data_IF_855391650635
#
_entry.id   IF_855391650635
#
_cell.length_a   1.000
_cell.length_b   1.000
_cell.length_c   1.000
_cell.angle_alpha   90.00
_cell.angle_beta   90.00
_cell.angle_gamma   90.00
#
_symmetry.space_group_name_H-M   'P 1'
#
loop_
_entity.id
_entity.type
_entity.pdbx_description
1 polymer ?
#
# COMPACT_ATOMS: atom_id res chain seq x y z
N UNK A 1 12.61 -2.03 11.99
CA UNK A 1 12.26 -1.49 10.60
C UNK A 1 11.04 -1.12 10.46
N UNK A 2 10.84 0.07 10.12
CA UNK A 2 9.22 1.01 9.89
C UNK A 2 9.15 0.92 8.48
N UNK A 3 7.63 0.79 8.15
CA UNK A 3 7.67 1.09 6.70
C UNK A 3 7.39 2.28 5.86
N UNK A 4 7.52 3.05 5.02
CA UNK A 4 6.87 3.79 4.44
C UNK A 4 5.83 3.39 3.41
N UNK A 5 4.58 3.91 3.81
CA UNK A 5 3.30 2.92 2.67
C UNK A 5 2.71 4.63 2.13
N UNK A 6 2.67 3.77 0.87
CA UNK A 6 1.69 4.67 -0.19
C UNK A 6 0.17 3.59 -0.15
N UNK A 7 -0.84 4.76 -0.68
CA UNK A 7 -2.02 4.25 -1.00
C UNK A 7 -2.55 5.18 -2.34
N UNK A 8 -2.93 4.35 -3.05
CA UNK A 8 -3.21 5.40 -4.48
C UNK A 8 -3.98 4.86 -4.64
N UNK A 9 -5.64 5.56 -5.08
CA UNK A 9 -6.53 5.50 -5.81
C UNK A 9 -7.18 6.17 -6.75
N UNK A 10 -8.17 5.58 -7.72
CA UNK A 10 -8.43 6.08 -8.93
C UNK A 10 -9.44 7.46 -8.63
N UNK A 11 -9.97 6.83 -7.59
CA UNK A 11 -11.40 7.92 -7.11
C UNK A 11 -11.34 9.23 -6.47
N UNK A 12 -10.37 9.94 -6.60
CA UNK A 12 -9.84 10.87 -5.94
C UNK A 12 -10.04 10.93 -4.24
N UNK A 13 -9.01 11.99 -3.46
CA UNK A 13 -9.58 11.87 -2.37
C UNK A 13 -9.71 11.17 -1.33
N UNK A 14 -11.18 10.92 -1.11
CA UNK A 14 -12.36 10.51 -0.29
C UNK A 14 -12.00 8.81 -0.11
N UNK A 15 -11.89 8.70 -1.48
CA UNK A 15 -11.45 6.93 -1.37
C UNK A 15 -10.12 6.46 -0.99
N UNK A 16 -9.56 7.32 -0.91
CA UNK A 16 -7.86 7.09 -0.85
C UNK A 16 -7.55 7.47 0.85
N UNK A 17 -7.94 8.35 0.81
CA UNK A 17 -8.11 8.45 2.38
C UNK A 17 -8.79 6.96 3.31
N UNK A 18 -9.70 6.70 3.09
CA UNK A 18 -10.57 5.28 3.47
C UNK A 18 -9.57 3.81 3.30
N UNK A 19 -9.35 4.15 2.20
CA UNK A 19 -7.59 2.70 2.14
C UNK A 19 -6.68 3.45 3.13
N UNK A 20 -6.06 4.17 3.21
CA UNK A 20 -5.11 4.82 4.28
C UNK A 20 -5.76 4.44 5.82
N UNK A 21 -6.75 4.52 6.00
CA UNK A 21 -7.50 4.59 7.21
C UNK A 21 -7.67 2.85 7.62
N UNK A 22 -8.10 1.82 6.10
CA UNK A 22 -7.86 0.10 6.16
C UNK A 22 -6.77 0.07 6.23
N UNK A 23 -5.62 0.65 5.94
CA UNK A 23 -3.81 0.29 5.94
C UNK A 23 -3.73 0.70 7.36
N UNK A 24 -4.26 1.73 8.29
CA UNK A 24 -3.93 1.79 9.66
C UNK A 24 -4.12 0.33 10.28
N UNK A 25 -5.19 0.49 10.30
CA UNK A 25 -6.09 -0.41 11.20
C UNK A 25 -5.30 -2.13 10.81
N UNK A 26 -4.82 -2.44 9.58
CA UNK A 26 -4.62 -3.66 8.83
C UNK A 26 -2.95 -3.84 9.90
N UNK A 27 -2.33 -2.42 9.25
CA UNK A 27 -0.70 -2.63 10.14
C UNK A 27 -0.39 -2.79 11.60
N UNK A 28 -1.44 -2.41 12.19
CA UNK A 28 -1.72 -2.29 13.77
C UNK A 28 -1.72 -3.65 14.00
N UNK A 29 -3.00 -4.39 13.27
CA UNK A 29 -3.69 -6.13 13.62
C UNK A 29 -2.33 -6.46 13.52
N UNK A 30 -1.50 -6.34 12.48
CA UNK A 30 -0.36 -7.14 12.26
C UNK A 30 0.91 -7.09 13.12
N UNK A 31 1.27 -5.92 13.55
CA UNK A 31 1.92 -5.64 14.79
C UNK A 31 3.26 -4.87 14.17
N UNK A 32 2.44 -4.70 12.69
CA UNK A 32 4.14 -3.99 11.73
C UNK A 32 4.42 -2.06 12.52
N UNK A 33 6.05 -2.31 12.00
CA UNK A 33 6.44 -0.94 12.49
C UNK A 33 5.79 -0.22 11.37
N UNK A 34 5.25 0.87 11.83
CA UNK A 34 5.24 1.71 10.27
C UNK A 34 5.72 3.02 10.64
N UNK A 35 6.03 4.13 9.59
CA UNK A 35 6.30 5.62 9.99
C UNK A 35 5.65 6.57 9.32
N UNK A 36 5.00 6.23 8.02
CA UNK A 36 3.72 7.16 7.76
C UNK A 36 2.84 6.19 6.33
N UNK A 37 1.80 6.74 6.58
CA UNK A 37 1.05 5.75 5.46
C UNK A 37 0.84 7.38 4.39
N UNK A 38 1.00 7.63 3.06
CA UNK A 38 0.57 8.74 2.44
C UNK A 38 -0.80 8.40 1.49
N UNK A 39 -1.59 8.87 1.39
CA UNK A 39 -3.05 8.87 0.33
C UNK A 39 -2.74 9.85 -0.54
N UNK A 40 -3.09 9.47 -1.72
CA UNK A 40 -3.20 10.01 -3.22
C UNK A 40 -3.16 9.49 -4.37
N UNK A 41 -3.84 10.39 -5.52
CA UNK A 41 -4.33 9.90 -6.72
C UNK A 41 -3.38 8.96 -7.30
N UNK A 42 -3.50 8.35 -8.16
CA UNK A 42 -2.95 7.19 -8.90
C UNK A 42 -1.60 7.82 -10.12
N UNK A 43 -1.72 8.94 -10.36
CA UNK A 43 -0.88 9.49 -11.10
C UNK A 43 0.22 10.05 -10.40
N UNK A 44 -0.68 10.48 -9.03
CA UNK A 44 0.71 11.18 -8.36
C UNK A 44 1.34 10.26 -7.78
N UNK A 45 1.33 9.28 -7.03
CA UNK A 45 1.84 7.86 -6.31
C UNK A 45 2.49 7.84 -7.83
N UNK A 46 2.57 7.57 -8.71
CA UNK A 46 3.49 6.54 -9.80
C UNK A 46 5.17 7.71 -9.50
N UNK A 47 5.00 9.05 -9.58
CA UNK A 47 5.82 9.48 -9.34
C UNK A 47 6.58 9.48 -8.16
N UNK A 48 6.23 9.75 -7.08
CA UNK A 48 6.84 9.41 -5.84
C UNK A 48 6.64 7.86 -5.28
N UNK A 49 6.14 6.54 -6.44
CA UNK A 49 6.36 5.84 -5.25
C UNK A 49 7.66 4.74 -5.35
N UNK A 50 8.90 5.16 -5.60
CA UNK A 50 10.02 4.68 -5.06
C UNK A 50 10.65 5.04 -3.92
N UNK A 51 10.11 6.21 -3.48
CA UNK A 51 10.37 6.75 -2.15
C UNK A 51 9.72 5.80 -1.08
N UNK A 52 8.77 4.65 -1.70
CA UNK A 52 7.98 3.98 -0.27
C UNK A 52 8.33 2.57 -0.47
N UNK A 53 7.84 2.01 0.91
CA UNK A 53 8.82 0.87 0.70
C UNK A 53 7.31 -0.37 0.38
N UNK A 54 5.90 0.25 0.65
CA UNK A 54 4.90 -0.88 0.13
C UNK A 54 3.72 0.58 -0.60
N UNK A 55 3.54 0.00 -1.44
CA UNK A 55 2.26 0.86 -2.33
C UNK A 55 0.93 -0.54 -2.25
N UNK A 56 -0.01 0.44 -2.34
CA UNK A 56 -0.89 -0.33 -2.24
C UNK A 56 -1.65 0.28 -3.49
N UNK A 57 -2.45 -0.22 -4.44
CA UNK A 57 -2.85 0.60 -5.55
C UNK A 57 -4.48 -0.54 -6.49
N UNK A 58 -5.11 -0.17 -7.00
CA UNK A 58 -6.44 -1.09 -7.61
C UNK A 58 -5.92 -2.41 -8.62
N UNK A 59 -6.66 -3.25 -8.55
CA UNK A 59 -5.53 -4.84 -9.07
C UNK A 59 -5.07 -3.88 -10.70
N UNK A 60 -6.50 -3.73 -11.20
CA UNK A 60 -6.81 -3.49 -12.45
C UNK A 60 -5.70 -2.07 -12.64
N UNK A 61 -5.37 -1.51 -12.04
CA UNK A 61 -4.15 -0.30 -12.30
C UNK A 61 -2.56 -0.79 -11.94
N UNK A 62 -2.41 -2.17 -11.47
CA UNK A 62 -1.46 -2.33 -10.81
C UNK A 62 -0.16 -2.41 -11.83
N UNK A 63 -0.29 -2.28 -13.06
CA UNK A 63 0.57 -1.87 -13.94
C UNK A 63 1.28 -0.66 -14.21
N UNK A 64 1.11 0.37 -13.65
CA UNK A 64 1.16 1.73 -13.52
C UNK A 64 2.69 1.72 -12.57
N UNK A 65 2.51 0.83 -11.53
CA UNK A 65 3.60 0.87 -10.53
C UNK A 65 4.43 0.02 -11.11
N UNK A 66 4.92 -0.64 -12.17
CA UNK A 66 6.17 -1.81 -12.41
C UNK A 66 7.32 -1.14 -12.47
N UNK A 67 7.78 0.04 -12.35
CA UNK A 67 8.97 1.05 -12.44
C UNK A 67 9.20 0.63 -10.87
N UNK A 68 7.74 0.66 -10.26
CA UNK A 68 8.95 0.64 -8.59
C UNK A 68 8.75 -0.80 -8.46
N UNK A 69 7.76 -1.22 -8.99
CA UNK A 69 8.32 -2.96 -8.44
C UNK A 69 9.85 -3.63 -8.76
N UNK A 70 10.21 -3.19 -10.02
CA UNK A 70 11.31 -3.18 -10.22
C UNK A 70 12.38 -2.64 -9.52
N UNK A 71 12.07 -1.55 -8.93
CA UNK A 71 13.33 -0.88 -8.12
C UNK A 71 13.15 -1.62 -6.83
N UNK A 72 12.46 -2.43 -6.55
CA UNK A 72 12.29 -3.51 -5.11
C UNK A 72 11.18 -3.35 -3.97
N UNK A 73 10.44 -1.56 -4.58
CA UNK A 73 9.33 -1.29 -3.35
C UNK A 73 7.88 -2.72 -3.66
N UNK A 74 7.79 -2.97 -2.54
CA UNK A 74 6.36 -4.13 -2.35
C UNK A 74 5.01 -3.53 -3.25
N UNK A 75 4.68 -3.67 -4.43
CA UNK A 75 3.72 -3.33 -4.82
C UNK A 75 2.35 -3.94 -4.61
N UNK A 76 1.23 -3.90 -4.16
CA UNK A 76 -0.07 -4.75 -4.08
C UNK A 76 -0.88 -4.19 -4.89
N UNK A 77 -1.80 -5.13 -5.17
CA UNK A 77 -2.77 -5.02 -6.20
C UNK A 77 -4.11 -5.41 -5.19
N UNK A 78 -4.95 -4.34 -4.75
CA UNK A 78 -6.10 -5.11 -4.45
C UNK A 78 -7.77 -4.99 -5.22
N UNK A 79 -8.32 -5.99 -4.89
CA UNK A 79 -9.46 -6.31 -6.15
C UNK A 79 -10.65 -5.40 -4.91
N UNK A 80 -10.61 -5.26 -3.97
CA UNK A 80 -11.48 -4.36 -2.87
C UNK A 80 -10.54 -3.45 -2.07
N UNK A 81 -10.07 -2.16 -2.19
CA UNK A 81 -9.43 -1.31 -1.68
C UNK A 81 -9.55 -1.10 -0.31
N UNK A 82 -11.30 -1.41 0.11
CA UNK A 82 -11.45 -0.88 1.40
C UNK A 82 -11.72 -2.35 2.40
N UNK A 83 -10.60 -3.64 1.90
CA UNK A 83 -11.42 -4.64 2.54
C UNK A 83 -10.62 -4.83 3.52
N UNK A 84 -10.12 -4.85 4.71
CA UNK A 84 -9.16 -5.39 5.73
C UNK A 84 -8.60 -6.57 5.65
N UNK A 85 -9.38 -7.69 5.13
CA UNK A 85 -9.14 -9.25 5.07
C UNK A 85 -8.13 -9.49 3.82
N UNK A 86 -8.63 -8.47 2.43
CA UNK A 86 -7.55 -8.65 1.38
C UNK A 86 -6.22 -7.91 1.94
N UNK A 87 -6.14 -6.70 2.59
CA UNK A 87 -5.25 -6.07 2.42
C UNK A 87 -4.16 -6.84 3.24
N UNK A 88 -4.49 -7.33 4.81
CA UNK A 88 -4.12 -8.61 5.41
C UNK A 88 -3.24 -9.45 4.99
N UNK A 89 -4.34 -10.01 4.03
CA UNK A 89 -3.27 -11.37 3.17
C UNK A 89 -2.30 -11.23 2.39
N UNK A 90 -2.78 -10.25 1.75
CA UNK A 90 -1.42 -9.81 0.54
C UNK A 90 -0.12 -8.93 1.43
N UNK A 91 -0.29 -8.57 2.35
CA UNK A 91 0.76 -7.88 3.20
C UNK A 91 1.78 -9.34 3.92
N UNK A 92 1.03 -10.20 4.49
CA UNK A 92 1.33 -11.25 5.00
C UNK A 92 1.97 -12.10 4.01
N UNK A 93 1.58 -12.65 2.70
CA UNK A 93 1.68 -13.02 1.39
C UNK A 93 3.23 -12.10 0.63
N UNK A 94 3.06 -11.15 0.50
CA UNK A 94 4.41 -10.38 0.30
C UNK A 94 5.42 -10.55 1.27
N UNK A 95 5.30 -11.07 2.44
CA UNK A 95 6.48 -11.08 3.23
C UNK A 95 6.43 -9.73 3.67
N UNK A 96 5.06 -8.87 3.40
CA UNK A 96 5.50 -7.38 3.88
C UNK A 96 5.64 -7.13 5.89
N UNK A 97 4.67 -7.82 6.29
CA UNK A 97 4.18 -8.03 7.50
C UNK A 97 5.69 -8.62 8.28
N UNK A 98 6.39 -10.08 8.16
CA UNK A 98 7.12 -9.99 8.77
C UNK A 98 8.48 -8.94 8.33
N UNK A 99 8.68 -8.66 6.92
CA UNK A 99 9.88 -7.74 7.35
C UNK A 99 9.70 -6.69 7.58
N UNK A 100 8.91 -5.84 8.43
CA UNK A 100 8.29 -4.49 8.61
C UNK A 100 7.81 -4.89 10.50
N UNK A 101 7.29 -6.12 10.44
CA UNK A 101 7.48 -6.44 12.40
C UNK A 101 7.72 -5.37 12.91
N UNK A 102 7.26 -4.94 13.93
CA UNK A 102 7.38 -4.07 15.10
C UNK A 102 8.67 -4.81 16.64
#
# INVERSE_FOLDING_TARGET
MNAKILVACANGAGTSLMMKMTAERVTQKLNMGVDKIHHCALSEGVSSARQYDIVFAPLNFLNMYEDAKKAGVIVIGLRNVLSDAEMEEKLVESGAAEKFSA
#
